data_IF_258460512643
#
_entry.id   IF_258460512643
#
_cell.length_a   1.000
_cell.length_b   1.000
_cell.length_c   1.000
_cell.angle_alpha   90.00
_cell.angle_beta   90.00
_cell.angle_gamma   90.00
#
_symmetry.space_group_name_H-M   'P 1'
#
loop_
_entity.id
_entity.type
_entity.pdbx_description
1 polymer ?
#
# COMPACT_ATOMS: atom_id res chain seq x y z
N UNK A 1 5.76 32.77 33.17
CA UNK A 1 5.56 34.17 33.41
C UNK A 1 5.47 34.12 35.05
N UNK A 2 6.46 34.61 35.71
CA UNK A 2 6.80 35.10 36.97
C UNK A 2 5.72 36.04 37.50
N UNK A 3 4.67 36.31 38.17
CA UNK A 3 4.28 37.25 39.13
C UNK A 3 5.07 37.51 40.32
N UNK A 4 5.28 38.96 40.84
CA UNK A 4 6.11 38.92 41.64
C UNK A 4 5.31 39.23 43.01
N UNK A 5 5.76 38.53 43.85
CA UNK A 5 5.23 38.22 45.62
C UNK A 5 6.25 39.46 46.54
N UNK A 6 4.78 40.32 46.58
CA UNK A 6 5.02 41.66 47.50
C UNK A 6 4.90 40.95 49.10
N UNK A 7 5.74 41.40 50.28
CA UNK A 7 5.67 40.49 51.22
C UNK A 7 4.70 42.11 52.02
N UNK A 8 3.66 41.81 52.62
CA UNK A 8 2.92 42.42 53.33
C UNK A 8 3.72 42.89 54.47
N UNK A 9 4.47 44.07 54.73
CA UNK A 9 4.98 44.93 55.96
C UNK A 9 4.08 44.58 57.26
N UNK A 10 4.14 44.44 58.54
CA UNK A 10 2.94 44.54 59.55
C UNK A 10 4.10 45.37 60.38
N UNK A 11 4.15 46.32 60.45
CA UNK A 11 5.04 47.49 61.69
C UNK A 11 3.92 48.47 62.23
N UNK A 12 4.23 49.10 63.55
CA UNK A 12 4.10 48.73 64.69
C UNK A 12 2.56 50.01 65.34
N UNK A 13 1.40 49.48 66.17
CA UNK A 13 1.03 50.17 66.99
C UNK A 13 1.77 50.39 67.79
N UNK A 14 1.87 51.53 68.28
CA UNK A 14 3.38 52.16 69.31
C UNK A 14 2.26 53.35 70.47
N UNK A 15 1.56 52.88 70.96
CA UNK A 15 1.84 53.69 72.05
C UNK A 15 1.88 55.71 71.61
N UNK A 16 0.13 55.77 72.05
CA UNK A 16 0.08 57.41 72.42
C UNK A 16 -1.28 57.06 73.40
N UNK A 17 -0.47 56.90 74.57
CA UNK A 17 -1.36 56.76 76.05
C UNK A 17 -0.77 57.30 77.14
N UNK A 18 0.02 58.31 76.67
CA UNK A 18 1.40 58.92 78.06
C UNK A 18 1.10 60.40 78.05
N UNK A 19 0.28 61.17 78.23
CA UNK A 19 0.55 63.15 78.26
C UNK A 19 -0.83 63.71 78.56
N UNK A 20 -1.64 63.51 79.21
CA UNK A 20 -2.52 63.87 79.95
C UNK A 20 -2.69 64.03 81.17
N UNK A 21 -2.08 63.80 82.58
CA UNK A 21 -2.09 63.78 83.72
C UNK A 21 -0.98 64.17 84.52
N UNK A 22 -1.09 65.80 84.47
CA UNK A 22 0.45 66.40 85.31
C UNK A 22 -0.37 67.57 84.84
N UNK A 23 -0.66 68.23 86.30
CA UNK A 23 -1.18 69.39 86.26
C UNK A 23 -2.23 70.06 87.39
N UNK A 24 -1.90 69.18 88.68
CA UNK A 24 -2.94 69.29 89.59
C UNK A 24 -1.27 69.91 90.75
N UNK A 25 -2.38 71.32 91.47
CA UNK A 25 -1.46 71.61 92.61
C UNK A 25 -1.03 73.11 91.68
N UNK A 26 -1.83 74.81 92.35
CA UNK A 26 -1.93 75.02 93.26
C UNK A 26 -2.95 76.33 93.58
N UNK A 27 -3.85 76.15 94.34
CA UNK A 27 -4.22 77.32 94.69
C UNK A 27 -5.39 77.16 96.36
N UNK A 28 -4.65 77.68 97.63
CA UNK A 28 -5.27 77.46 98.98
C UNK A 28 -5.88 78.49 98.91
N UNK A 29 -6.19 78.93 100.49
CA UNK A 29 -7.45 78.74 100.92
C UNK A 29 -8.27 80.18 100.84
N UNK A 30 -9.87 79.67 100.88
CA UNK A 30 -10.58 80.63 100.79
C UNK A 30 -12.12 79.80 101.87
N UNK A 31 -12.27 80.24 102.83
CA UNK A 31 -13.22 79.73 103.88
C UNK A 31 -14.66 80.49 103.00
N UNK A 32 -15.55 79.35 104.14
CA UNK A 32 -17.14 79.60 103.53
C UNK A 32 -17.45 78.85 101.94
N UNK A 33 -18.63 78.14 102.62
CA UNK A 33 -19.33 76.59 101.51
C UNK A 33 -18.19 75.51 101.33
N UNK A 34 -18.74 74.44 102.97
CA UNK A 34 -17.91 73.34 102.94
C UNK A 34 -19.11 71.86 101.92
N UNK A 35 -20.01 72.97 100.96
CA UNK A 35 -21.17 72.17 100.80
C UNK A 35 -21.46 71.47 99.09
N UNK A 36 -20.68 72.74 98.75
CA UNK A 36 -20.92 73.00 97.29
C UNK A 36 -20.20 72.81 96.52
N UNK A 37 -18.47 72.30 96.77
CA UNK A 37 -17.25 72.17 95.95
C UNK A 37 -17.64 70.20 96.08
N UNK A 38 -17.57 69.85 97.53
CA UNK A 38 -17.91 68.05 97.44
C UNK A 38 -19.26 68.06 96.56
N UNK A 39 -19.91 68.63 96.20
CA UNK A 39 -21.23 67.93 95.23
C UNK A 39 -20.78 68.34 94.06
N UNK A 40 -20.01 69.41 93.57
CA UNK A 40 -19.12 69.47 91.88
C UNK A 40 -18.23 68.31 91.90
N UNK A 41 -17.13 67.98 92.78
CA UNK A 41 -16.48 66.62 92.68
C UNK A 41 -17.39 65.32 92.67
N UNK A 42 -18.26 65.18 93.50
CA UNK A 42 -19.21 63.56 93.26
C UNK A 42 -19.89 63.97 91.53
N UNK A 43 -20.19 65.17 91.06
CA UNK A 43 -21.15 65.00 89.63
C UNK A 43 -19.96 64.50 88.63
N UNK A 44 -18.57 65.46 88.83
CA UNK A 44 -17.35 65.15 88.60
C UNK A 44 -16.77 63.48 88.47
N UNK A 45 -16.91 62.74 89.52
CA UNK A 45 -16.72 61.06 89.71
C UNK A 45 -17.53 60.41 88.67
N UNK A 46 -19.36 61.14 88.93
CA UNK A 46 -20.30 60.16 88.43
C UNK A 46 -20.15 60.19 86.93
N UNK A 47 -19.48 61.39 86.23
CA UNK A 47 -19.38 61.82 84.69
C UNK A 47 -17.86 60.90 84.55
N UNK A 48 -16.82 60.58 85.20
CA UNK A 48 -15.87 59.85 85.00
C UNK A 48 -15.93 58.33 84.79
N UNK A 49 -16.93 58.16 86.42
CA UNK A 49 -17.72 56.52 86.55
C UNK A 49 -18.11 56.34 84.88
N UNK A 50 -19.39 57.06 84.61
CA UNK A 50 -20.15 56.78 82.78
C UNK A 50 -19.06 57.05 81.80
N UNK A 51 -18.14 57.48 81.47
CA UNK A 51 -16.86 57.27 80.67
C UNK A 51 -16.41 56.04 81.34
N UNK A 52 -16.05 55.75 82.38
CA UNK A 52 -15.58 54.32 82.11
C UNK A 52 -16.14 53.27 81.64
N UNK A 53 -17.55 53.41 82.53
CA UNK A 53 -18.04 52.27 82.09
C UNK A 53 -18.65 52.51 80.45
N UNK A 54 -18.51 53.24 79.51
CA UNK A 54 -18.94 53.52 78.10
C UNK A 54 -17.49 52.99 77.33
N UNK A 55 -16.51 53.24 78.10
CA UNK A 55 -15.07 52.57 77.23
C UNK A 55 -15.21 51.54 77.53
N UNK A 56 -15.58 51.06 78.69
CA UNK A 56 -15.48 49.24 78.92
C UNK A 56 -16.59 48.82 77.93
N UNK A 57 -17.55 49.07 77.76
CA UNK A 57 -18.50 48.59 76.55
C UNK A 57 -18.04 49.00 75.29
N UNK A 58 -17.41 49.81 75.17
CA UNK A 58 -16.56 50.12 73.49
C UNK A 58 -15.63 49.13 73.60
N UNK A 59 -14.50 48.56 74.69
CA UNK A 59 -13.81 48.10 74.87
C UNK A 59 -14.40 45.95 74.21
N UNK A 60 -15.06 46.22 75.10
CA UNK A 60 -15.80 44.48 74.71
C UNK A 60 -16.59 44.66 73.04
N UNK A 61 -17.00 45.53 72.91
CA UNK A 61 -17.62 45.46 71.64
C UNK A 61 -16.75 45.07 70.85
N UNK A 62 -15.30 46.14 70.49
CA UNK A 62 -14.05 46.08 69.81
C UNK A 62 -13.22 44.79 69.58
N UNK A 63 -13.50 44.25 70.85
CA UNK A 63 -13.08 43.11 70.86
C UNK A 63 -13.85 41.58 70.60
N UNK A 64 -14.98 41.89 70.69
CA UNK A 64 -15.69 40.97 69.74
C UNK A 64 -16.00 41.55 68.52
N UNK A 65 -16.14 42.53 67.93
CA UNK A 65 -15.84 42.96 66.07
C UNK A 65 -14.35 42.29 66.09
N UNK A 66 -13.68 42.65 66.36
CA UNK A 66 -12.11 41.51 66.39
C UNK A 66 -12.06 40.50 66.19
N UNK A 67 -12.41 39.57 67.26
CA UNK A 67 -12.87 38.32 67.50
C UNK A 67 -13.85 37.85 66.13
N UNK A 68 -14.90 38.39 65.69
CA UNK A 68 -15.35 38.19 64.60
C UNK A 68 -14.72 38.38 63.41
N UNK A 69 -14.56 39.44 62.65
CA UNK A 69 -13.28 39.53 61.75
C UNK A 69 -11.84 38.78 61.58
N UNK A 70 -11.09 38.42 62.77
CA UNK A 70 -10.60 37.67 62.76
C UNK A 70 -10.83 35.55 62.35
N UNK A 71 -11.88 35.73 63.08
CA UNK A 71 -12.70 34.14 62.38
C UNK A 71 -13.21 34.37 60.81
N UNK A 72 -13.82 35.15 60.45
CA UNK A 72 -14.03 35.57 58.76
C UNK A 72 -13.00 35.46 58.06
N UNK A 73 -11.71 36.32 59.02
CA UNK A 73 -10.35 36.34 57.90
C UNK A 73 -10.06 34.46 57.41
N UNK A 74 -10.01 33.78 58.87
CA UNK A 74 -9.77 32.36 58.93
C UNK A 74 -10.50 31.73 58.32
N UNK A 75 -11.36 31.88 57.81
CA UNK A 75 -12.58 31.11 56.68
C UNK A 75 -12.58 31.59 55.35
N UNK A 76 -12.37 32.80 55.27
CA UNK A 76 -11.81 33.13 54.10
C UNK A 76 -10.27 32.77 53.28
N UNK A 77 -9.16 32.39 54.22
CA UNK A 77 -8.16 31.87 54.23
C UNK A 77 -8.14 30.62 54.00
N UNK A 78 -8.90 29.76 54.63
CA UNK A 78 -9.66 28.07 53.88
C UNK A 78 -9.98 28.08 52.53
N UNK A 79 -11.32 28.68 52.71
CA UNK A 79 -11.91 28.78 51.28
C UNK A 79 -10.62 29.34 50.41
N UNK A 80 -9.96 30.21 50.45
CA UNK A 80 -8.35 30.47 49.36
C UNK A 80 -7.62 29.40 49.60
N UNK A 81 -7.55 28.75 50.06
CA UNK A 81 -6.63 27.32 50.06
C UNK A 81 -7.00 26.25 49.16
N UNK A 82 -8.39 26.30 49.92
CA UNK A 82 -9.40 25.02 48.88
C UNK A 82 -9.61 24.95 47.72
N UNK A 83 -9.76 26.73 47.22
CA UNK A 83 -10.07 27.02 45.78
C UNK A 83 -8.89 26.97 44.84
N UNK A 84 -7.73 27.17 45.59
CA UNK A 84 -6.42 27.34 44.86
C UNK A 84 -6.15 25.41 44.71
N UNK A 85 -6.22 24.76 45.64
CA UNK A 85 -6.09 23.52 45.67
C UNK A 85 -7.07 22.99 44.79
N UNK A 86 -8.53 23.22 44.18
CA UNK A 86 -9.21 22.48 43.47
C UNK A 86 -9.04 22.87 42.13
N UNK A 87 -8.28 24.61 41.88
CA UNK A 87 -7.66 24.61 40.30
C UNK A 87 -6.59 23.96 40.53
N UNK A 88 -5.50 23.81 41.10
CA UNK A 88 -4.27 22.79 41.25
C UNK A 88 -4.91 21.75 40.41
N UNK A 89 -5.75 20.82 40.85
CA UNK A 89 -6.43 19.59 40.56
C UNK A 89 -6.57 19.54 39.14
N UNK A 90 -7.22 20.70 38.86
CA UNK A 90 -8.15 20.73 37.34
C UNK A 90 -6.99 21.24 36.75
N UNK A 91 -5.97 21.88 36.78
CA UNK A 91 -4.94 22.06 36.23
C UNK A 91 -4.01 20.84 35.70
N UNK A 92 -4.24 20.11 36.90
CA UNK A 92 -3.21 18.54 36.54
C UNK A 92 -4.28 17.80 35.73
N UNK A 93 -5.59 18.03 35.93
CA UNK A 93 -6.22 16.56 35.08
C UNK A 93 -6.67 17.41 33.14
N UNK A 94 -6.43 18.91 33.23
CA UNK A 94 -6.52 19.15 32.12
C UNK A 94 -4.99 18.88 31.35
N UNK A 95 -4.22 18.77 31.64
CA UNK A 95 -2.83 18.43 31.17
C UNK A 95 -2.58 17.03 30.88
N UNK A 96 -3.14 16.52 32.16
CA UNK A 96 -3.19 14.29 31.67
C UNK A 96 -4.49 14.50 30.39
N UNK A 97 -5.53 15.55 30.22
CA UNK A 97 -6.00 15.23 28.80
C UNK A 97 -5.78 15.51 27.70
N UNK A 98 -4.73 16.29 28.11
CA UNK A 98 -3.72 17.53 26.80
C UNK A 98 -2.79 16.40 25.88
N UNK A 99 -2.31 15.53 27.30
CA UNK A 99 -1.31 14.42 27.01
C UNK A 99 -2.31 13.43 26.35
N UNK A 100 -3.17 12.92 26.68
CA UNK A 100 -3.94 11.61 26.18
C UNK A 100 -4.77 11.63 24.52
N UNK A 101 -5.32 13.11 24.76
CA UNK A 101 -5.27 13.59 23.03
C UNK A 101 -4.09 13.68 22.61
N UNK A 102 -3.33 14.05 22.60
CA UNK A 102 -1.65 14.06 21.86
C UNK A 102 -1.86 12.22 21.15
N UNK A 103 -1.28 11.82 22.33
CA UNK A 103 -1.51 10.34 22.30
C UNK A 103 -2.29 9.71 21.32
N UNK A 104 -3.57 9.99 21.39
CA UNK A 104 -4.57 9.43 20.59
C UNK A 104 -4.89 10.00 19.01
N UNK A 105 -4.02 11.19 18.92
CA UNK A 105 -3.71 11.65 17.74
C UNK A 105 -2.57 11.42 17.37
N UNK A 106 -1.46 11.00 17.59
CA UNK A 106 -0.17 10.15 16.84
C UNK A 106 -0.51 8.80 16.70
N UNK A 107 -1.20 8.33 17.47
CA UNK A 107 -2.21 6.74 16.78
C UNK A 107 -3.03 6.39 15.86
N UNK A 108 -3.62 7.61 15.98
CA UNK A 108 -4.12 7.78 14.15
C UNK A 108 -4.06 8.23 13.62
N UNK A 109 -2.70 9.12 13.53
CA UNK A 109 -2.20 9.62 12.59
C UNK A 109 -1.12 7.99 11.68
N UNK A 110 -0.46 7.41 12.65
CA UNK A 110 0.02 5.98 12.57
C UNK A 110 -1.06 4.68 12.24
N UNK A 111 -2.17 4.97 12.61
CA UNK A 111 -2.96 4.22 11.80
C UNK A 111 -3.74 4.58 10.65
N UNK A 112 -3.40 5.78 10.41
CA UNK A 112 -3.91 6.34 9.29
C UNK A 112 -2.52 5.75 7.64
N UNK A 113 -1.23 6.12 8.34
CA UNK A 113 -0.07 6.13 7.88
C UNK A 113 -0.24 4.11 7.51
N UNK A 114 -0.52 3.67 8.32
CA UNK A 114 -0.51 2.35 8.00
C UNK A 114 -1.57 1.61 6.99
N UNK A 115 -2.77 2.54 6.99
CA UNK A 115 -3.84 2.45 6.14
C UNK A 115 -3.74 2.70 4.93
N UNK A 116 -2.73 3.73 4.83
CA UNK A 116 -2.13 4.32 3.24
C UNK A 116 -1.41 3.47 2.86
N UNK A 117 -0.41 3.16 3.97
CA UNK A 117 0.89 2.14 3.09
C UNK A 117 0.13 0.65 2.47
N UNK A 118 -1.36 -0.35 3.55
CA UNK A 118 -1.41 -1.74 3.11
C UNK A 118 -2.64 -1.31 1.94
N UNK A 119 -2.86 -0.16 2.09
CA UNK A 119 -4.07 0.50 0.05
C UNK A 119 -2.83 0.58 -0.83
N UNK A 120 -1.32 0.76 -0.52
CA UNK A 120 -0.89 0.73 -1.59
C UNK A 120 0.34 -0.14 -1.92
N UNK A 121 0.28 -1.07 -1.26
CA UNK A 121 1.09 -2.60 -0.84
C UNK A 121 -0.43 -3.46 -1.92
N UNK A 122 -1.64 -3.12 -1.44
CA UNK A 122 -3.16 -4.15 -2.42
C UNK A 122 -2.96 -3.86 -3.78
N UNK A 123 -2.87 -2.12 -3.81
CA UNK A 123 -3.16 -1.68 -5.13
C UNK A 123 -1.53 -2.16 -6.28
N UNK A 124 -0.57 -2.46 -5.62
CA UNK A 124 0.70 -2.92 -6.45
C UNK A 124 0.25 -4.75 -6.62
N UNK A 125 -0.07 -5.28 -5.51
CA UNK A 125 -0.07 -6.69 -5.78
C UNK A 125 -1.28 -6.74 -6.46
N UNK A 126 -2.42 -6.06 -6.81
CA UNK A 126 -3.50 -6.65 -7.81
C UNK A 126 -2.81 -6.26 -9.37
N UNK A 127 -2.04 -4.90 -9.33
CA UNK A 127 -1.39 -5.13 -10.78
C UNK A 127 -0.59 -5.85 -11.03
N UNK A 128 0.53 -6.65 -10.42
CA UNK A 128 1.26 -7.94 -10.33
C UNK A 128 0.62 -8.94 -10.91
N UNK A 129 -1.11 -9.04 -10.15
CA UNK A 129 -1.70 -10.63 -10.07
C UNK A 129 -2.60 -10.08 -11.80
N UNK A 130 -2.80 -8.95 -11.92
CA UNK A 130 -3.24 -8.76 -13.67
C UNK A 130 -2.51 -9.26 -14.51
N UNK A 131 -1.01 -8.40 -14.31
CA UNK A 131 0.09 -8.79 -15.13
C UNK A 131 0.31 -10.42 -15.40
N UNK A 132 0.29 -11.04 -14.31
CA UNK A 132 0.37 -12.44 -14.31
C UNK A 132 -0.62 -13.44 -15.01
N UNK A 133 -1.89 -12.71 -14.78
CA UNK A 133 -3.15 -13.10 -15.58
C UNK A 133 -3.09 -12.64 -17.24
N UNK A 134 -2.36 -11.93 -17.72
CA UNK A 134 -2.49 -11.58 -19.14
C UNK A 134 -1.33 -11.92 -19.49
N UNK A 135 0.21 -12.67 -18.61
CA UNK A 135 1.07 -13.33 -19.10
C UNK A 135 0.36 -15.01 -19.47
N UNK A 136 -0.09 -15.26 -18.21
CA UNK A 136 -0.79 -16.87 -18.60
C UNK A 136 -1.63 -16.90 -19.89
N UNK A 137 -2.76 -15.94 -20.38
CA UNK A 137 -3.41 -16.18 -21.01
C UNK A 137 -2.45 -15.92 -22.43
N UNK A 138 -1.73 -14.98 -22.33
CA UNK A 138 -1.00 -15.19 -23.74
C UNK A 138 0.08 -16.30 -23.99
N UNK A 139 0.89 -17.41 -22.64
CA UNK A 139 1.04 -17.97 -22.66
C UNK A 139 0.02 -19.58 -23.43
N UNK A 140 -0.75 -19.14 -23.18
CA UNK A 140 -1.41 -20.19 -23.30
C UNK A 140 -2.44 -20.39 -25.08
N UNK A 141 -2.34 -18.80 -25.06
CA UNK A 141 -2.71 -19.00 -26.74
C UNK A 141 -1.73 -19.39 -27.53
N UNK A 142 -0.37 -18.84 -27.54
CA UNK A 142 1.27 -18.90 -28.09
C UNK A 142 0.98 -20.97 -27.86
N UNK A 143 0.91 -21.42 -26.77
CA UNK A 143 0.56 -23.24 -26.59
C UNK A 143 -0.17 -23.47 -27.88
N UNK A 144 -1.59 -22.90 -28.18
CA UNK A 144 -2.32 -23.31 -28.38
C UNK A 144 -1.90 -23.56 -30.01
N UNK A 145 -1.19 -22.11 -30.89
CA UNK A 145 -1.14 -21.89 -32.06
C UNK A 145 0.40 -23.02 -32.34
N UNK A 146 1.08 -23.04 -31.19
CA UNK A 146 1.99 -24.37 -31.27
C UNK A 146 2.03 -26.03 -32.17
N UNK A 147 0.35 -25.66 -30.78
CA UNK A 147 -0.35 -27.14 -31.19
C UNK A 147 -0.27 -27.49 -32.45
N UNK A 148 -1.67 -26.42 -33.02
CA UNK A 148 -2.10 -26.24 -33.94
C UNK A 148 -0.77 -26.35 -35.29
N UNK A 149 0.44 -25.48 -35.34
CA UNK A 149 1.46 -25.79 -36.28
C UNK A 149 2.11 -26.76 -36.80
N UNK A 150 2.15 -27.56 -35.15
CA UNK A 150 3.20 -29.02 -35.22
C UNK A 150 1.80 -30.21 -35.59
N UNK A 151 0.25 -29.64 -35.31
CA UNK A 151 -0.18 -31.01 -36.51
C UNK A 151 -0.42 -30.57 -37.59
N UNK A 152 0.02 -29.49 -38.14
CA UNK A 152 0.03 -29.17 -39.69
C UNK A 152 0.72 -29.62 -40.41
N UNK A 153 2.39 -29.54 -39.20
CA UNK A 153 3.31 -30.11 -39.88
C UNK A 153 3.28 -31.35 -39.67
N UNK A 154 2.93 -32.26 -39.22
CA UNK A 154 2.65 -33.79 -38.78
C UNK A 154 2.05 -34.15 -39.87
N UNK A 155 0.73 -33.67 -40.31
CA UNK A 155 0.13 -33.93 -41.34
C UNK A 155 0.61 -34.14 -42.68
N UNK A 156 1.76 -32.91 -42.94
CA UNK A 156 2.58 -32.36 -43.93
C UNK A 156 3.55 -33.77 -44.51
N UNK A 157 4.00 -34.27 -43.02
CA UNK A 157 5.00 -34.75 -43.19
C UNK A 157 4.71 -36.16 -43.49
N UNK A 158 3.50 -36.83 -43.23
CA UNK A 158 2.67 -37.60 -43.19
C UNK A 158 2.29 -38.38 -45.00
N UNK A 159 1.78 -36.83 -45.27
CA UNK A 159 1.74 -36.68 -46.83
C UNK A 159 2.66 -37.02 -47.81
N UNK A 160 3.92 -36.39 -47.61
CA UNK A 160 5.41 -35.95 -48.22
C UNK A 160 5.79 -37.85 -47.41
N UNK A 161 5.73 -38.72 -46.54
CA UNK A 161 5.92 -39.91 -46.54
C UNK A 161 5.30 -40.75 -47.12
N UNK A 162 3.75 -40.44 -47.61
CA UNK A 162 3.02 -41.51 -48.46
C UNK A 162 3.23 -41.32 -49.99
N UNK A 163 3.42 -40.03 -49.94
CA UNK A 163 4.04 -39.97 -51.97
C UNK A 163 5.55 -40.32 -52.15
N UNK A 164 6.11 -40.15 -50.93
CA UNK A 164 7.55 -41.02 -51.19
C UNK A 164 7.37 -42.35 -51.56
N UNK A 165 6.88 -43.05 -50.80
CA UNK A 165 6.37 -44.47 -50.81
C UNK A 165 5.78 -45.13 -51.67
N UNK A 166 5.06 -43.98 -52.61
CA UNK A 166 4.52 -44.28 -53.68
C UNK A 166 5.38 -43.89 -54.88
N UNK A 167 6.33 -43.61 -54.83
CA UNK A 167 7.12 -42.80 -55.51
C UNK A 167 8.27 -43.59 -56.23
N UNK A 168 8.75 -44.49 -54.78
CA UNK A 168 9.58 -45.60 -54.31
C UNK A 168 9.00 -47.12 -55.09
N UNK A 169 7.83 -47.16 -54.87
CA UNK A 169 6.91 -48.76 -55.43
C UNK A 169 6.85 -48.20 -57.08
N UNK A 170 6.56 -47.40 -57.50
CA UNK A 170 6.50 -46.94 -59.30
C UNK A 170 8.02 -46.74 -59.40
N UNK A 171 8.56 -46.38 -58.86
CA UNK A 171 10.24 -46.52 -59.19
C UNK A 171 10.57 -48.25 -59.35
N UNK A 172 10.22 -48.66 -58.47
CA UNK A 172 10.81 -50.34 -57.87
C UNK A 172 10.01 -50.88 -59.40
N UNK A 173 8.96 -50.58 -60.07
CA UNK A 173 8.09 -51.35 -60.87
C UNK A 173 8.29 -50.85 -62.36
N UNK A 174 9.35 -49.97 -62.40
CA UNK A 174 9.63 -49.00 -63.64
C UNK A 174 11.22 -50.13 -63.69
N UNK A 175 11.93 -50.10 -62.63
CA UNK A 175 13.14 -51.08 -63.00
C UNK A 175 13.19 -52.81 -63.10
N UNK A 176 12.08 -52.78 -62.51
CA UNK A 176 11.44 -54.71 -62.88
C UNK A 176 10.96 -54.30 -64.35
N UNK A 177 9.90 -53.83 -65.10
CA UNK A 177 10.07 -53.47 -66.14
C UNK A 177 11.25 -53.38 -67.07
N UNK A 178 11.82 -52.56 -66.94
CA UNK A 178 13.06 -52.18 -67.40
C UNK A 178 14.15 -53.60 -67.89
N UNK A 179 14.19 -54.36 -66.22
CA UNK A 179 14.90 -55.41 -66.27
C UNK A 179 14.55 -56.39 -67.19
N UNK A 180 13.19 -56.74 -67.45
CA UNK A 180 12.81 -57.59 -68.49
C UNK A 180 12.50 -57.18 -69.40
N UNK A 181 12.67 -56.25 -69.87
CA UNK A 181 12.84 -55.50 -71.43
C UNK A 181 14.02 -55.88 -71.87
N UNK A 182 15.18 -55.52 -71.25
CA UNK A 182 16.54 -56.20 -71.22
C UNK A 182 16.39 -57.55 -71.12
N UNK A 183 16.59 -58.50 -70.04
CA UNK A 183 16.40 -60.20 -70.60
C UNK A 183 15.97 -60.34 -71.96
N UNK A 184 14.46 -59.69 -72.34
CA UNK A 184 14.11 -59.88 -73.13
C UNK A 184 14.41 -60.36 -74.91
N UNK A 185 15.51 -58.52 -74.72
CA UNK A 185 16.24 -58.76 -75.80
C UNK A 185 17.27 -59.00 -75.69
N UNK A 186 18.41 -59.66 -74.45
CA UNK A 186 19.24 -60.36 -74.40
C UNK A 186 19.15 -61.82 -74.55
N UNK A 187 18.09 -62.00 -73.84
CA UNK A 187 17.58 -63.78 -74.19
C UNK A 187 17.52 -63.82 -75.78
N UNK A 188 17.12 -62.89 -76.83
CA UNK A 188 16.67 -63.21 -78.01
C UNK A 188 17.83 -64.05 -78.71
N UNK A 189 17.57 -65.60 -79.31
CA UNK A 189 18.59 -66.01 -80.18
C UNK A 189 18.71 -65.27 -81.25
N UNK A 190 19.89 -66.19 -81.78
CA UNK A 190 19.94 -65.40 -83.39
C UNK A 190 19.20 -65.65 -84.50
N UNK A 191 18.34 -66.88 -84.14
CA UNK A 191 17.01 -67.74 -85.10
C UNK A 191 16.01 -66.94 -84.91
N UNK A 192 15.67 -65.91 -83.98
CA UNK A 192 14.56 -65.42 -83.40
C UNK A 192 15.02 -63.98 -83.99
N UNK A 193 16.25 -63.30 -84.33
CA UNK A 193 16.82 -62.00 -84.96
C UNK A 193 16.42 -62.51 -86.60
N UNK A 194 16.88 -63.52 -86.81
CA UNK A 194 16.91 -64.04 -88.63
C UNK A 194 15.14 -63.96 -89.03
N UNK A 195 14.27 -64.72 -87.94
CA UNK A 195 13.10 -64.80 -88.56
C UNK A 195 12.19 -63.12 -88.40
N UNK A 196 13.15 -62.52 -87.83
CA UNK A 196 12.37 -61.19 -87.37
C UNK A 196 12.44 -59.56 -89.08
N UNK A 197 13.50 -60.35 -89.70
CA UNK A 197 13.53 -60.01 -91.42
C UNK A 197 12.89 -61.05 -91.87
N UNK A 198 12.03 -61.90 -92.00
CA UNK A 198 11.27 -62.66 -92.87
C UNK A 198 10.55 -61.72 -93.92
N UNK A 199 10.49 -62.04 -95.16
CA UNK A 199 9.99 -60.75 -95.73
C UNK A 199 8.55 -61.50 -96.51
N UNK A 200 8.35 -62.97 -96.43
CA UNK A 200 7.12 -63.54 -96.89
C UNK A 200 5.78 -63.44 -95.90
N UNK A 201 5.57 -63.13 -95.24
CA UNK A 201 4.81 -62.82 -94.25
C UNK A 201 4.81 -61.69 -93.17
N UNK A 202 5.98 -61.76 -92.71
CA UNK A 202 6.17 -60.35 -91.72
C UNK A 202 5.08 -60.02 -90.11
N UNK A 203 4.80 -61.58 -90.15
CA UNK A 203 3.86 -61.99 -89.26
C UNK A 203 4.82 -61.58 -88.13
N UNK A 204 5.95 -62.05 -87.63
CA UNK A 204 6.90 -61.82 -86.62
C UNK A 204 6.98 -60.40 -86.24
N UNK A 205 7.66 -59.51 -87.28
CA UNK A 205 7.45 -58.09 -87.22
C UNK A 205 6.31 -57.76 -85.97
N UNK A 206 5.20 -57.76 -86.79
CA UNK A 206 3.63 -57.27 -86.09
C UNK A 206 3.78 -58.03 -84.64
N UNK A 207 3.96 -59.11 -84.37
CA UNK A 207 4.10 -59.32 -83.11
C UNK A 207 5.19 -58.97 -82.28
N UNK A 208 6.11 -58.53 -82.86
CA UNK A 208 7.08 -57.61 -81.74
C UNK A 208 6.96 -56.30 -81.89
N UNK A 209 5.88 -55.53 -82.58
CA UNK A 209 5.43 -54.42 -82.99
C UNK A 209 4.26 -54.31 -81.63
N UNK A 210 3.64 -55.22 -82.00
CA UNK A 210 2.03 -55.00 -80.65
C UNK A 210 3.06 -55.89 -79.29
N UNK A 211 4.01 -56.38 -79.37
CA UNK A 211 4.93 -56.54 -77.34
C UNK A 211 5.17 -54.91 -77.65
N UNK A 212 6.16 -54.49 -77.83
CA UNK A 212 6.64 -53.09 -77.94
C UNK A 212 5.18 -52.20 -77.87
N UNK A 213 4.17 -52.07 -78.29
CA UNK A 213 2.86 -51.49 -78.09
C UNK A 213 2.26 -51.35 -76.76
N UNK A 214 2.35 -53.14 -76.54
CA UNK A 214 2.07 -53.71 -74.86
C UNK A 214 2.83 -52.64 -74.23
N UNK A 215 4.07 -52.80 -73.97
CA UNK A 215 5.20 -51.85 -73.60
C UNK A 215 5.70 -50.66 -73.24
N UNK A 216 5.23 -49.83 -74.33
CA UNK A 216 4.59 -48.21 -74.72
C UNK A 216 3.65 -48.13 -73.77
N UNK A 217 2.71 -49.11 -73.94
CA UNK A 217 1.37 -48.80 -72.95
C UNK A 217 1.44 -48.62 -71.77
N UNK A 218 2.12 -49.63 -71.01
CA UNK A 218 2.53 -49.91 -69.58
C UNK A 218 3.44 -48.92 -69.18
N UNK A 219 4.39 -48.25 -70.08
CA UNK A 219 5.24 -47.27 -69.21
C UNK A 219 4.18 -45.74 -69.51
N UNK A 220 3.91 -46.07 -70.37
CA UNK A 220 2.47 -44.71 -70.73
C UNK A 220 2.10 -44.52 -69.38
N UNK A 221 1.55 -45.56 -69.43
CA UNK A 221 0.40 -45.54 -67.78
C UNK A 221 0.96 -45.47 -66.43
N UNK A 222 2.85 -45.73 -66.13
CA UNK A 222 3.24 -45.94 -64.73
C UNK A 222 3.77 -43.93 -64.92
N UNK A 223 4.13 -43.71 -66.18
CA UNK A 223 4.69 -42.18 -66.32
C UNK A 223 3.11 -41.22 -66.23
N UNK A 224 1.38 -41.32 -66.26
CA UNK A 224 0.74 -40.74 -65.91
C UNK A 224 0.89 -40.71 -64.47
N UNK A 225 0.85 -42.34 -63.73
CA UNK A 225 0.42 -42.75 -62.36
C UNK A 225 1.93 -41.70 -61.82
N UNK A 226 3.22 -41.66 -62.40
CA UNK A 226 4.37 -41.08 -61.49
C UNK A 226 4.99 -39.59 -61.83
N UNK A 227 3.30 -38.83 -62.13
CA UNK A 227 3.42 -37.73 -62.23
C UNK A 227 4.58 -36.33 -63.11
N UNK A 228 5.46 -37.13 -63.56
CA UNK A 228 6.31 -36.81 -64.28
C UNK A 228 5.93 -35.99 -65.46
N UNK A 229 5.64 -34.77 -65.44
CA UNK A 229 5.28 -33.94 -66.25
C UNK A 229 5.71 -34.15 -68.24
N UNK A 230 4.81 -34.39 -68.96
CA UNK A 230 5.16 -35.14 -70.56
C UNK A 230 5.83 -33.55 -71.08
N UNK A 231 7.45 -34.02 -70.99
CA UNK A 231 7.87 -32.03 -72.03
C UNK A 231 8.93 -31.34 -70.94
N UNK A 232 9.35 -32.04 -69.59
CA UNK A 232 10.78 -31.10 -69.13
C UNK A 232 11.98 -31.70 -69.62
N UNK A 233 12.01 -30.81 -70.82
CA UNK A 233 13.07 -30.79 -71.23
C UNK A 233 14.47 -30.56 -70.19
N UNK A 234 15.73 -31.57 -70.36
CA UNK A 234 16.79 -31.24 -69.28
C UNK A 234 17.03 -30.17 -68.56
N UNK A 235 17.41 -29.72 -67.46
CA UNK A 235 17.13 -28.89 -66.29
C UNK A 235 18.61 -28.86 -66.70
N UNK A 236 18.76 -27.49 -67.50
CA UNK A 236 20.56 -26.62 -67.71
C UNK A 236 21.19 -27.28 -66.17
N UNK A 237 21.69 -27.76 -65.97
CA UNK A 237 23.24 -27.26 -65.05
C UNK A 237 23.09 -26.41 -64.50
N UNK A 238 22.76 -25.66 -63.06
CA UNK A 238 23.32 -24.52 -62.68
C UNK A 238 25.08 -24.04 -63.33
N UNK A 239 25.01 -23.74 -64.40
CA UNK A 239 26.71 -22.84 -64.62
C UNK A 239 27.30 -23.03 -63.33
N UNK A 240 28.57 -23.04 -63.05
CA UNK A 240 29.40 -22.34 -62.16
C UNK A 240 29.07 -20.56 -62.04
N UNK A 241 28.77 -20.16 -61.20
CA UNK A 241 29.54 -18.38 -61.02
C UNK A 241 31.23 -18.54 -60.19
N UNK A 242 32.22 -17.92 -61.43
CA UNK A 242 33.66 -17.48 -61.22
C UNK A 242 32.76 -16.12 -60.29
N UNK A 243 33.23 -16.19 -58.52
CA UNK A 243 33.78 -14.85 -58.24
C UNK A 243 35.05 -14.58 -58.47
N UNK A 244 35.69 -13.13 -58.27
CA UNK A 244 35.32 -12.40 -57.40
C UNK A 244 34.64 -11.22 -57.09
#
# INVERSE_FOLDING_TARGET
MRTPNHPFKPAPVARLVAAALSGLLIFSPGAQAQDSKTSKEREALRRAQSALRAAQEQQSSLQAEKAKAEAAAGEASKESAALRGQIGAHAAKLRAREQALNAAQEELNQLRQGLAQARGEHGAEQERAQALQTQLMDARRLASEREQANLGLVALLEGRSRALSEAELKNRQLQELGHELVRRFLGRSRIDSALLGDPVLGLQAVRAEDEAEKFRAELARLELLSGRPAGSPAAAAPSAAPQP
#
